data_IF_661403574157
#
_entry.id   IF_661403574157
#
_cell.length_a   1.000
_cell.length_b   1.000
_cell.length_c   1.000
_cell.angle_alpha   90.00
_cell.angle_beta   90.00
_cell.angle_gamma   90.00
#
_symmetry.space_group_name_H-M   'P 1'
#
loop_
_entity.id
_entity.type
_entity.pdbx_description
1 polymer ?
#
# COMPACT_ATOMS: atom_id res chain seq x y z
N UNK A 1 -26.69 -13.16 17.82
CA UNK A 1 -25.90 -12.38 16.62
C UNK A 1 -24.49 -12.37 17.05
N UNK A 2 -23.41 -13.39 16.53
CA UNK A 2 -22.17 -13.36 17.21
C UNK A 2 -21.39 -12.14 16.21
N UNK A 3 -20.43 -10.94 16.81
CA UNK A 3 -20.00 -9.83 16.30
C UNK A 3 -19.23 -10.68 15.42
N UNK A 4 -19.67 -10.66 14.08
CA UNK A 4 -18.66 -10.97 12.81
C UNK A 4 -17.31 -10.66 13.28
N UNK A 5 -16.15 -11.71 13.60
CA UNK A 5 -14.64 -11.48 13.31
C UNK A 5 -14.27 -10.93 12.10
N UNK A 6 -14.21 -9.20 12.11
CA UNK A 6 -13.71 -8.74 10.37
C UNK A 6 -12.38 -9.32 11.20
N UNK A 7 -12.11 -10.53 10.48
CA UNK A 7 -10.31 -10.47 9.89
C UNK A 7 -9.34 -9.70 9.61
N UNK A 8 -8.84 -9.60 9.95
CA UNK A 8 -7.43 -8.58 9.83
C UNK A 8 -7.33 -8.45 8.26
N UNK A 9 -7.85 -8.75 7.24
CA UNK A 9 -7.72 -8.35 6.01
C UNK A 9 -6.92 -7.08 5.42
N UNK A 10 -5.73 -6.81 5.23
CA UNK A 10 -5.03 -6.12 4.67
C UNK A 10 -5.68 -4.81 3.58
N UNK A 11 -6.54 -3.79 4.62
CA UNK A 11 -7.31 -3.36 3.39
C UNK A 11 -6.59 -2.41 3.05
N UNK A 12 -6.52 -2.52 1.40
CA UNK A 12 -5.97 -1.91 0.34
C UNK A 12 -6.51 -1.02 -0.06
N UNK A 13 -7.75 -0.45 0.23
CA UNK A 13 -8.75 0.35 0.64
C UNK A 13 -8.95 1.43 1.51
N UNK A 14 -8.80 2.80 1.03
CA UNK A 14 -8.43 3.74 2.50
C UNK A 14 -9.91 4.55 2.46
N UNK A 15 -9.79 5.68 3.25
CA UNK A 15 -10.32 6.98 3.38
C UNK A 15 -9.19 8.55 3.48
N UNK A 16 -9.51 8.77 2.19
CA UNK A 16 -8.73 10.50 2.42
C UNK A 16 -9.23 11.44 2.40
N UNK A 17 -9.61 12.35 3.33
CA UNK A 17 -10.49 13.51 3.03
C UNK A 17 -12.11 12.75 3.23
N UNK A 18 -12.39 11.67 3.62
CA UNK A 18 -13.45 11.32 3.33
C UNK A 18 -14.30 10.61 2.11
N UNK A 19 -13.17 10.80 1.64
CA UNK A 19 -13.52 9.71 0.07
C UNK A 19 -12.70 8.46 -0.08
N UNK A 20 -13.26 7.67 -0.69
CA UNK A 20 -12.26 6.17 -0.70
C UNK A 20 -11.17 6.49 -2.02
N UNK A 21 -10.22 5.67 -1.47
CA UNK A 21 -8.43 5.83 -1.68
C UNK A 21 -8.08 4.82 -1.80
N UNK A 22 -6.82 4.50 -2.92
CA UNK A 22 -6.03 3.44 -3.10
C UNK A 22 -4.34 4.13 -3.74
N UNK A 23 -3.81 3.67 -2.89
CA UNK A 23 -2.41 3.83 -2.87
C UNK A 23 -1.91 2.73 -3.88
N UNK A 24 -0.91 3.18 -5.21
CA UNK A 24 0.06 2.20 -5.74
C UNK A 24 1.47 2.84 -5.70
N UNK A 25 1.91 1.93 -5.79
CA UNK A 25 3.83 1.85 -5.20
C UNK A 25 4.45 1.14 -6.27
N UNK A 26 5.52 1.91 -7.07
CA UNK A 26 6.01 1.18 -7.98
C UNK A 26 7.75 1.48 -7.46
N UNK A 27 8.05 -0.03 -7.63
CA UNK A 27 9.90 0.08 -7.24
C UNK A 27 10.35 -0.22 -9.06
N UNK A 28 11.24 0.88 -9.37
CA UNK A 28 11.40 0.90 -10.72
C UNK A 28 12.84 0.61 -11.04
N UNK A 29 13.19 -0.26 -11.84
CA UNK A 29 14.80 -0.17 -12.42
C UNK A 29 15.52 0.73 -13.22
N UNK A 30 16.95 0.62 -12.96
CA UNK A 30 17.61 2.05 -13.47
C UNK A 30 17.31 1.97 -15.01
N UNK A 31 16.15 1.49 -16.02
CA UNK A 31 15.62 1.72 -17.21
C UNK A 31 14.57 2.46 -16.90
N UNK A 32 13.83 2.30 -15.48
CA UNK A 32 12.12 3.11 -15.65
C UNK A 32 11.36 1.97 -15.70
N UNK A 33 11.87 1.02 -16.26
CA UNK A 33 10.88 -0.40 -15.79
C UNK A 33 10.12 -1.02 -14.21
N UNK A 34 8.96 -0.94 -14.09
CA UNK A 34 8.49 -1.47 -13.51
C UNK A 34 9.03 -2.78 -12.55
N UNK A 35 9.81 -2.83 -11.40
CA UNK A 35 10.20 -4.39 -10.86
C UNK A 35 8.69 -5.16 -9.96
N UNK A 36 8.31 -4.16 -9.73
CA UNK A 36 7.34 -4.40 -8.25
C UNK A 36 6.48 -3.50 -8.08
N UNK A 37 4.62 -4.05 -7.89
CA UNK A 37 3.62 -3.27 -7.65
C UNK A 37 3.19 -3.56 -6.05
N UNK A 38 2.77 -2.21 -5.44
CA UNK A 38 2.04 -2.67 -4.31
C UNK A 38 0.70 -1.60 -4.08
N UNK A 39 0.02 -2.87 -3.63
CA UNK A 39 -1.41 -1.63 -3.68
C UNK A 39 -1.55 -1.14 -1.86
N UNK A 40 -1.65 -0.18 -1.38
CA UNK A 40 -2.32 0.41 -0.02
C UNK A 40 -3.42 1.24 0.15
N UNK A 41 -4.08 1.20 1.43
CA UNK A 41 -5.02 2.01 1.29
C UNK A 41 -4.13 3.73 1.69
N UNK A 42 -5.33 4.34 0.88
CA UNK A 42 -5.31 5.85 0.80
C UNK A 42 -5.17 6.50 1.72
N UNK A 43 -4.88 6.44 3.25
CA UNK A 43 -4.60 7.47 4.40
C UNK A 43 -2.82 6.61 4.60
N UNK A 44 -2.58 5.91 4.79
CA UNK A 44 -1.16 5.52 4.58
C UNK A 44 -0.38 6.00 4.29
N UNK A 45 0.78 6.07 5.11
CA UNK A 45 2.15 6.93 4.95
C UNK A 45 2.97 6.32 3.72
N UNK A 46 3.11 7.01 2.59
CA UNK A 46 4.12 6.56 1.66
C UNK A 46 5.86 6.71 1.79
N UNK A 47 5.75 7.04 2.88
CA UNK A 47 7.46 7.21 3.27
C UNK A 47 8.24 5.58 3.70
N UNK A 48 6.83 5.10 4.98
CA UNK A 48 7.14 3.88 5.76
C UNK A 48 6.77 2.86 4.85
N UNK A 49 5.90 3.07 3.90
CA UNK A 49 5.81 1.95 2.32
C UNK A 49 6.90 1.84 1.42
N UNK A 50 7.00 2.92 1.08
CA UNK A 50 8.60 3.48 0.30
C UNK A 50 9.43 2.62 0.60
N UNK A 51 9.86 3.20 2.04
CA UNK A 51 11.63 2.17 2.91
C UNK A 51 11.19 0.76 2.68
N UNK A 52 9.84 0.43 3.14
CA UNK A 52 9.58 -1.21 3.49
C UNK A 52 10.03 -1.86 2.12
N UNK A 53 9.68 -1.14 0.82
CA UNK A 53 9.78 -1.85 -0.47
C UNK A 53 10.91 -1.61 -1.30
N UNK A 54 11.45 -0.74 -0.49
CA UNK A 54 13.25 -0.94 -0.76
C UNK A 54 14.37 -1.54 -0.39
N UNK A 55 13.92 -1.87 1.04
CA UNK A 55 14.75 -2.61 1.53
C UNK A 55 15.53 -3.92 0.93
N UNK A 56 14.32 -4.73 0.51
CA UNK A 56 15.49 -5.85 -0.41
C UNK A 56 16.34 -5.53 -1.46
N UNK A 57 16.32 -4.27 -1.76
CA UNK A 57 17.00 -3.77 -2.79
C UNK A 57 18.37 -2.53 -2.74
N UNK A 58 18.37 -2.52 -1.35
CA UNK A 58 19.80 -1.95 -0.98
C UNK A 58 20.17 -2.42 0.18
#
# INVERSE_FOLDING_TARGET
MEPGQKGQKFQIMGRSRGRLTTNIHAVVGALGNPLRFELMAGQDHDSVKSYEMLKPWI
#
